data_IF_243191819476
#
_entry.id   IF_243191819476
#
_cell.length_a   1.000
_cell.length_b   1.000
_cell.length_c   1.000
_cell.angle_alpha   90.00
_cell.angle_beta   90.00
_cell.angle_gamma   90.00
#
_symmetry.space_group_name_H-M   'P 1'
#
loop_
_entity.id
_entity.type
_entity.pdbx_description
1 polymer ?
#
# COMPACT_ATOMS: atom_id res chain seq x y z
N UNK A 1 -10.57 0.25 -31.93
CA UNK A 1 -10.46 1.22 -30.38
C UNK A 1 -8.83 1.49 -30.67
N UNK A 2 -8.91 2.84 -30.53
CA UNK A 2 -7.54 3.46 -30.16
C UNK A 2 -6.97 3.24 -29.13
N UNK A 3 -6.17 2.12 -28.21
CA UNK A 3 -5.54 2.06 -27.24
C UNK A 3 -4.46 3.59 -26.80
N UNK A 4 -5.19 4.52 -25.90
CA UNK A 4 -5.00 5.65 -25.10
C UNK A 4 -3.45 4.97 -24.76
N UNK A 5 -2.50 5.55 -25.20
CA UNK A 5 -0.83 5.30 -24.95
C UNK A 5 -1.14 5.77 -23.61
N UNK A 6 -1.19 5.09 -22.24
CA UNK A 6 -1.13 6.11 -21.09
C UNK A 6 0.34 6.07 -20.70
N UNK A 7 0.92 7.19 -20.72
CA UNK A 7 2.72 7.65 -19.97
C UNK A 7 2.61 6.81 -18.63
N UNK A 8 3.38 6.08 -18.46
CA UNK A 8 3.35 4.74 -17.25
C UNK A 8 4.15 5.96 -15.98
N UNK A 9 3.58 5.73 -14.84
CA UNK A 9 3.90 6.33 -14.11
C UNK A 9 5.14 5.73 -13.52
N UNK A 10 6.16 6.25 -13.18
CA UNK A 10 7.55 5.98 -12.22
C UNK A 10 7.91 6.54 -10.97
N UNK A 11 9.12 6.22 -10.62
CA UNK A 11 9.71 6.79 -9.27
C UNK A 11 9.93 8.73 -9.90
N UNK A 12 10.37 8.75 -10.77
CA UNK A 12 11.09 9.59 -11.11
C UNK A 12 9.54 10.87 -11.60
N UNK A 13 8.26 10.22 -11.80
CA UNK A 13 7.01 10.87 -11.92
C UNK A 13 6.32 11.48 -10.86
N UNK A 14 6.54 10.38 -9.85
CA UNK A 14 6.13 10.78 -7.94
C UNK A 14 6.89 12.25 -7.40
N UNK A 15 8.24 12.18 -7.94
CA UNK A 15 9.15 13.32 -7.66
C UNK A 15 8.73 14.54 -8.62
N UNK A 16 8.33 14.54 -9.68
CA UNK A 16 7.67 15.57 -10.84
C UNK A 16 6.40 16.22 -10.19
N UNK A 17 5.64 15.34 -9.29
CA UNK A 17 4.32 15.42 -9.22
C UNK A 17 4.50 16.23 -7.95
N UNK A 18 5.20 16.06 -7.04
CA UNK A 18 5.37 16.70 -5.83
C UNK A 18 6.05 17.90 -5.98
N UNK A 19 7.31 18.36 -6.94
CA UNK A 19 7.87 19.35 -7.00
C UNK A 19 6.92 20.28 -8.13
N UNK A 20 5.91 19.93 -8.41
CA UNK A 20 4.80 20.83 -9.33
C UNK A 20 3.69 20.49 -8.39
N UNK A 21 3.48 20.43 -7.47
CA UNK A 21 1.83 20.30 -6.49
C UNK A 21 1.09 19.56 -6.92
N UNK A 22 1.62 18.45 -7.46
CA UNK A 22 0.33 17.70 -7.95
C UNK A 22 0.30 16.43 -6.99
N UNK A 23 -0.98 15.87 -6.21
CA UNK A 23 -1.38 14.78 -5.35
C UNK A 23 -1.04 13.73 -5.99
N UNK A 24 -0.28 13.07 -5.27
CA UNK A 24 -0.39 11.40 -5.51
C UNK A 24 -1.18 10.58 -4.88
N UNK A 25 -2.13 9.64 -5.84
CA UNK A 25 -3.04 8.82 -5.29
C UNK A 25 -2.56 7.89 -5.48
N UNK A 26 -2.85 6.81 -4.09
CA UNK A 26 -2.45 5.29 -3.71
C UNK A 26 -3.34 4.48 -3.44
N UNK A 27 -3.15 3.63 -3.66
CA UNK A 27 -4.08 2.29 -3.24
C UNK A 27 -4.03 0.96 -3.18
N UNK A 28 -4.06 0.22 -1.91
CA UNK A 28 -3.49 -1.28 -2.48
C UNK A 28 -4.71 -2.02 -3.56
N UNK A 29 -3.91 -3.32 -3.78
CA UNK A 29 -4.43 -3.92 -4.69
C UNK A 29 -4.02 -5.29 -4.34
N UNK A 30 -4.49 -6.49 -4.46
CA UNK A 30 -3.98 -7.91 -4.24
C UNK A 30 -4.25 -9.13 -4.94
N UNK A 31 -5.14 -8.87 -6.49
CA UNK A 31 -5.53 -9.48 -7.31
C UNK A 31 -5.88 -8.98 -8.58
N UNK A 32 -5.59 -9.81 -9.56
CA UNK A 32 -5.45 -9.45 -11.27
C UNK A 32 -6.64 -8.75 -11.36
N UNK A 33 -7.82 -8.83 -10.89
CA UNK A 33 -9.67 -8.27 -11.13
C UNK A 33 -9.32 -6.75 -11.04
N UNK A 34 -9.40 -6.99 -9.32
CA UNK A 34 -9.24 -5.17 -8.81
C UNK A 34 -8.57 -4.26 -9.22
N UNK A 35 -7.14 -4.54 -9.44
CA UNK A 35 -5.90 -4.29 -9.91
C UNK A 35 -6.11 -3.65 -10.77
N UNK A 36 -6.40 -4.45 -12.13
CA UNK A 36 -6.86 -3.68 -13.47
C UNK A 36 -8.02 -2.32 -13.35
N UNK A 37 -9.05 -2.79 -12.60
CA UNK A 37 -10.28 -2.18 -12.01
C UNK A 37 -9.59 -0.19 -11.80
N UNK A 38 -8.33 -1.01 -10.69
CA UNK A 38 -7.79 0.35 -9.93
C UNK A 38 -6.94 1.03 -11.35
N UNK A 39 -5.81 0.32 -12.02
CA UNK A 39 -4.93 1.05 -13.18
C UNK A 39 -6.29 1.68 -13.85
N UNK A 40 -7.12 1.69 -14.29
CA UNK A 40 -8.24 2.10 -15.15
C UNK A 40 -8.85 3.04 -14.75
N UNK A 41 -9.05 3.22 -13.35
CA UNK A 41 -9.21 4.61 -12.37
C UNK A 41 -8.51 5.56 -12.61
N UNK A 42 -6.77 5.72 -12.89
CA UNK A 42 -6.29 5.98 -13.18
C UNK A 42 -5.09 6.59 -11.64
N UNK A 43 -5.51 5.75 -10.70
CA UNK A 43 -4.37 5.78 -9.25
C UNK A 43 -3.03 6.16 -10.16
N UNK A 44 -2.34 6.46 -9.46
CA UNK A 44 -0.82 6.83 -9.90
C UNK A 44 0.11 5.47 -8.94
N UNK A 45 0.14 5.01 -8.05
CA UNK A 45 0.59 3.91 -7.07
C UNK A 45 -0.36 3.19 -6.82
N UNK A 46 -0.26 1.33 -7.47
CA UNK A 46 -0.56 0.59 -6.59
C UNK A 46 0.06 -0.34 -5.34
N UNK A 47 -0.19 -0.14 -4.26
CA UNK A 47 0.14 -0.82 -3.10
C UNK A 47 0.17 -2.62 -3.27
N UNK A 48 0.56 -3.19 -3.30
CA UNK A 48 0.97 -4.57 -2.56
C UNK A 48 1.15 -4.47 -1.29
N UNK A 49 0.09 -4.60 -0.35
CA UNK A 49 0.57 -4.79 1.31
C UNK A 49 0.63 -5.46 1.59
N UNK A 50 1.20 -5.62 2.84
CA UNK A 50 1.28 -6.75 3.89
C UNK A 50 -0.22 -6.63 4.52
N UNK A 51 -1.04 -5.82 4.19
CA UNK A 51 -2.18 -5.64 4.92
C UNK A 51 -2.86 -7.16 4.37
N UNK A 52 -2.62 -7.59 2.97
CA UNK A 52 -2.94 -9.02 2.51
C UNK A 52 -3.23 -9.90 3.24
N UNK A 53 -2.54 -9.79 4.63
CA UNK A 53 -2.86 -10.33 5.60
C UNK A 53 -4.18 -10.64 6.40
N UNK A 54 -4.61 -9.82 6.45
CA UNK A 54 -5.69 -9.28 7.25
C UNK A 54 -6.71 -9.25 6.15
N UNK A 55 -6.77 -8.35 5.18
CA UNK A 55 -7.94 -8.94 3.59
C UNK A 55 -8.46 -9.83 3.11
N UNK A 56 -6.48 -10.41 3.22
CA UNK A 56 -7.26 -11.79 1.81
C UNK A 56 -6.74 -13.04 2.85
N UNK A 57 -6.54 -13.29 3.98
CA UNK A 57 -6.31 -14.39 4.38
C UNK A 57 -6.61 -14.21 6.42
N UNK A 58 -7.13 -13.67 6.30
CA UNK A 58 -8.22 -13.08 7.46
C UNK A 58 -7.39 -13.11 8.87
N UNK A 59 -5.91 -13.13 8.85
CA UNK A 59 -5.33 -13.01 10.02
C UNK A 59 -5.47 -11.51 10.88
N UNK A 60 -5.48 -11.47 11.80
CA UNK A 60 -5.52 -10.05 13.00
C UNK A 60 -4.79 -9.06 12.88
N UNK A 61 -3.22 -9.65 12.25
CA UNK A 61 -1.99 -9.05 12.29
C UNK A 61 -1.59 -8.83 10.81
N UNK A 62 -0.52 -7.94 10.59
CA UNK A 62 0.13 -8.33 8.86
C UNK A 62 1.63 -9.14 9.02
N UNK A 63 1.57 -9.72 10.27
CA UNK A 63 2.82 -10.35 10.92
C UNK A 63 2.92 -12.05 9.78
N UNK A 64 1.77 -12.50 9.92
CA UNK A 64 1.93 -14.00 9.35
C UNK A 64 2.22 -14.00 8.30
N UNK A 65 1.79 -13.07 7.31
CA UNK A 65 2.10 -12.99 5.34
C UNK A 65 3.43 -13.02 5.47
N UNK A 66 3.70 -14.47 4.36
CA UNK A 66 5.24 -14.53 4.13
C UNK A 66 5.57 -14.27 2.52
N UNK A 67 6.60 -14.13 2.11
CA UNK A 67 7.28 -13.95 1.11
C UNK A 67 6.36 -14.14 -0.23
N UNK A 68 6.21 -15.63 -0.27
CA UNK A 68 6.22 -16.38 -1.35
C UNK A 68 4.26 -16.32 -1.07
N UNK A 69 3.71 -15.66 -0.52
CA UNK A 69 2.33 -14.96 -0.69
C UNK A 69 2.52 -14.00 -0.90
N UNK A 70 3.04 -12.73 -0.61
CA UNK A 70 3.44 -11.59 -1.51
C UNK A 70 3.56 -11.65 -3.01
N UNK A 71 4.41 -12.62 -3.51
CA UNK A 71 5.22 -12.53 -4.43
C UNK A 71 4.11 -13.22 -5.49
N UNK A 72 2.83 -14.06 -4.81
CA UNK A 72 2.08 -14.30 -5.68
C UNK A 72 1.16 -13.59 -5.42
N UNK A 73 0.62 -12.45 -5.07
CA UNK A 73 -0.42 -11.55 -5.09
C UNK A 73 0.32 -10.40 -5.84
N UNK A 74 1.62 -9.87 -5.44
CA UNK A 74 2.17 -9.06 -6.50
C UNK A 74 2.59 -9.90 -8.09
N UNK A 75 2.48 -10.81 -8.49
CA UNK A 75 2.51 -11.55 -9.58
C UNK A 75 1.15 -11.45 -10.24
N UNK A 76 0.49 -11.01 -9.51
CA UNK A 76 -1.35 -11.22 -9.82
C UNK A 76 -1.71 -10.00 -10.30
N UNK A 77 -1.24 -8.93 -9.83
CA UNK A 77 -1.37 -7.25 -9.79
C UNK A 77 -0.54 -6.92 -11.16
N UNK A 78 0.22 -7.29 -11.19
CA UNK A 78 1.58 -6.78 -12.38
C UNK A 78 1.01 -7.00 -13.49
N UNK A 79 0.47 -8.22 -13.32
CA UNK A 79 -0.20 -8.85 -15.00
C UNK A 79 -1.70 -7.77 -15.00
N UNK A 80 -2.08 -7.10 -14.56
CA UNK A 80 -3.27 -6.56 -14.76
C UNK A 80 -3.03 -5.05 -15.22
N UNK A 81 -1.82 -4.11 -14.15
CA UNK A 81 -1.32 -2.90 -14.33
C UNK A 81 -0.72 -2.83 -15.56
N UNK A 82 -1.17 -1.82 -16.35
CA UNK A 82 -0.26 -0.78 -17.72
C UNK A 82 0.40 0.22 -17.54
N UNK A 83 0.06 0.96 -16.55
CA UNK A 83 0.08 2.40 -16.39
C UNK A 83 0.68 2.77 -14.63
N UNK A 84 -0.29 2.40 -13.68
CA UNK A 84 0.58 2.82 -12.46
C UNK A 84 1.89 2.03 -11.85
N UNK A 85 2.47 2.70 -11.04
CA UNK A 85 3.64 2.64 -10.42
C UNK A 85 3.25 0.87 -9.41
N UNK A 86 4.11 0.30 -9.46
CA UNK A 86 4.02 -0.92 -8.32
C UNK A 86 4.96 -0.88 -7.63
N UNK A 87 4.16 -1.00 -5.98
CA UNK A 87 5.64 -1.07 -4.96
C UNK A 87 4.89 -2.09 -4.24
N UNK A 88 5.88 -3.13 -3.70
CA UNK A 88 5.12 -4.31 -2.81
C UNK A 88 5.76 -4.36 -1.17
N UNK A 89 5.26 -4.36 -0.04
CA UNK A 89 5.74 -4.61 1.10
C UNK A 89 6.59 -6.01 0.92
N UNK A 90 7.80 -5.75 1.84
CA UNK A 90 8.81 -6.62 2.42
C UNK A 90 7.82 -7.70 3.27
N UNK A 91 7.23 -8.53 4.10
CA UNK A 91 7.03 -8.72 4.74
C UNK A 91 8.14 -9.31 6.07
N UNK A 92 6.87 -8.97 7.15
CA UNK A 92 7.96 -9.18 8.91
C UNK A 92 8.96 -10.16 8.72
N UNK A 93 10.01 -10.00 9.37
CA UNK A 93 10.95 -10.95 9.01
C UNK A 93 11.63 -11.05 8.10
N UNK A 94 11.65 -10.58 7.44
CA UNK A 94 12.56 -10.93 5.51
C UNK A 94 13.60 -9.58 5.73
N UNK A 95 13.41 -8.83 6.21
CA UNK A 95 14.50 -7.61 6.09
C UNK A 95 14.96 -6.79 7.65
N UNK A 96 14.52 -7.68 8.53
CA UNK A 96 15.06 -6.85 10.11
C UNK A 96 16.17 -7.75 10.61
N UNK A 97 16.14 -8.79 10.24
CA UNK A 97 17.70 -9.52 10.76
C UNK A 97 18.74 -9.23 10.02
N UNK A 98 18.90 -8.88 9.28
CA UNK A 98 20.45 -8.46 8.52
C UNK A 98 20.32 -7.73 6.89
N UNK A 99 20.98 -6.88 6.49
CA UNK A 99 20.44 -6.34 5.37
C UNK A 99 20.95 -7.17 4.12
N UNK A 100 21.76 -8.68 4.13
CA UNK A 100 21.62 -9.75 3.42
C UNK A 100 20.61 -10.44 2.90
N UNK A 101 19.89 -10.61 3.85
CA UNK A 101 18.55 -11.60 3.98
C UNK A 101 17.15 -9.90 3.18
N UNK A 102 17.86 -9.19 3.24
CA UNK A 102 17.00 -8.16 3.01
C UNK A 102 17.26 -7.89 1.53
N UNK A 103 17.76 -8.00 1.04
CA UNK A 103 18.62 -8.13 -0.47
C UNK A 103 18.41 -9.33 -1.22
N UNK A 104 18.27 -9.85 -0.65
CA UNK A 104 17.66 -11.25 -1.10
C UNK A 104 16.15 -11.61 -1.44
N UNK A 105 15.32 -10.82 -0.24
CA UNK A 105 13.80 -10.88 -0.14
C UNK A 105 13.54 -9.71 -1.35
N UNK A 106 13.98 -8.67 -1.22
CA UNK A 106 13.83 -7.78 -2.07
C UNK A 106 13.99 -8.23 -3.89
N UNK A 107 14.94 -8.93 -4.27
CA UNK A 107 15.37 -9.51 -5.54
C UNK A 107 14.13 -10.47 -5.88
N UNK A 108 14.27 -11.40 -4.95
CA UNK A 108 12.92 -12.40 -5.13
C UNK A 108 11.73 -11.15 -5.80
N UNK A 109 11.23 -10.22 -5.01
CA UNK A 109 10.27 -9.94 -5.72
C UNK A 109 10.37 -9.06 -6.81
N UNK A 110 11.07 -8.39 -6.81
CA UNK A 110 11.91 -7.83 -7.96
C UNK A 110 11.38 -8.92 -9.23
N UNK A 111 11.96 -10.21 -9.13
CA UNK A 111 12.36 -11.28 -10.31
C UNK A 111 11.24 -11.69 -10.47
N UNK A 112 10.65 -12.29 -9.54
CA UNK A 112 9.77 -13.16 -9.40
C UNK A 112 8.10 -12.57 -9.95
N UNK A 113 8.09 -11.19 -8.92
CA UNK A 113 7.08 -10.97 -9.39
C UNK A 113 6.85 -9.84 -10.87
N UNK A 114 7.90 -9.52 -11.39
CA UNK A 114 8.05 -8.18 -12.33
C UNK A 114 7.36 -6.70 -11.46
N UNK A 115 7.45 -6.45 -10.12
CA UNK A 115 7.03 -5.17 -9.44
C UNK A 115 8.07 -4.24 -9.77
N UNK A 116 7.95 -2.71 -9.38
CA UNK A 116 8.63 -1.76 -9.73
C UNK A 116 9.64 -1.53 -8.65
N UNK A 117 9.32 -1.51 -7.38
CA UNK A 117 9.57 -0.57 -6.44
C UNK A 117 9.32 -2.12 -4.73
N UNK A 118 9.76 -1.43 -3.64
CA UNK A 118 9.55 -2.28 -2.38
C UNK A 118 8.86 -1.40 -1.45
N UNK A 119 8.59 -1.91 -0.26
CA UNK A 119 8.02 -0.74 0.84
C UNK A 119 8.93 -1.55 2.16
N UNK A 120 9.30 -1.00 3.22
CA UNK A 120 9.94 -1.23 4.10
C UNK A 120 9.46 -0.34 5.34
N UNK A 121 8.97 -0.83 6.66
CA UNK A 121 8.36 -0.45 8.07
C UNK A 121 10.20 0.06 8.60
N UNK A 122 9.98 1.66 9.38
CA UNK A 122 10.99 1.35 10.03
C UNK A 122 12.32 2.53 9.55
N UNK A 123 12.95 2.81 10.54
CA UNK A 123 13.65 4.49 10.21
C UNK A 123 15.45 3.99 10.54
N UNK A 124 15.97 4.39 11.54
CA UNK A 124 17.50 4.30 11.91
C UNK A 124 17.70 2.72 11.62
N UNK A 125 16.75 1.93 12.32
CA UNK A 125 16.94 0.22 12.98
C UNK A 125 17.36 -0.44 11.53
N UNK A 126 16.77 -0.22 10.39
CA UNK A 126 16.90 -1.16 9.54
C UNK A 126 17.31 -0.34 8.33
N UNK A 127 18.01 0.89 8.73
CA UNK A 127 18.98 1.73 7.33
C UNK A 127 19.60 0.89 6.77
N UNK A 128 20.11 -0.14 6.93
CA UNK A 128 21.39 -1.01 6.83
C UNK A 128 20.99 -1.74 5.78
N UNK A 129 19.55 -2.19 5.38
CA UNK A 129 18.75 -2.62 4.83
C UNK A 129 18.43 -2.37 3.82
N UNK A 130 17.89 -1.22 3.91
CA UNK A 130 17.37 -0.12 2.94
C UNK A 130 18.27 0.14 2.03
N UNK A 131 19.68 0.75 2.70
CA UNK A 131 20.72 0.99 1.50
C UNK A 131 21.41 0.13 0.93
N UNK A 132 21.34 -1.55 1.70
CA UNK A 132 22.22 -1.75 0.44
C UNK A 132 20.84 -2.64 -0.24
N UNK A 133 19.77 -2.76 -0.54
CA UNK A 133 18.83 -2.97 -1.67
C UNK A 133 18.69 -1.80 -2.53
N UNK A 134 18.93 -0.62 -2.20
CA UNK A 134 19.27 0.70 -2.64
C UNK A 134 20.27 0.86 -4.02
N UNK A 135 21.30 0.27 -3.40
CA UNK A 135 22.75 0.14 -3.92
C UNK A 135 22.75 -0.90 -4.80
N UNK A 136 21.83 -2.28 -4.70
CA UNK A 136 21.69 -2.96 -5.65
C UNK A 136 20.46 -2.34 -6.88
N UNK A 137 19.78 -1.31 -6.95
CA UNK A 137 19.14 -1.05 -8.12
C UNK A 137 18.16 -0.74 -7.77
N UNK A 138 17.08 -1.30 -6.73
CA UNK A 138 15.83 -1.28 -6.36
C UNK A 138 15.29 -0.09 -5.62
N UNK A 139 13.96 0.76 -6.16
CA UNK A 139 13.43 1.74 -5.51
C UNK A 139 13.41 1.08 -4.25
N UNK A 140 13.21 2.15 -2.93
CA UNK A 140 12.78 1.65 -1.71
C UNK A 140 11.74 2.87 -1.37
N UNK A 141 10.72 2.39 -0.72
CA UNK A 141 9.92 3.63 -0.31
C UNK A 141 9.95 3.32 1.31
N UNK A 142 10.18 4.24 1.99
CA UNK A 142 9.94 4.04 3.44
C UNK A 142 8.54 3.95 4.02
N UNK A 143 8.48 3.55 5.54
CA UNK A 143 7.12 3.96 5.83
C UNK A 143 7.46 3.93 7.46
N UNK A 144 6.94 5.14 8.09
CA UNK A 144 7.24 5.64 9.57
C UNK A 144 5.64 6.30 10.03
N UNK A 145 5.69 5.95 11.74
CA UNK A 145 4.68 6.73 12.37
C UNK A 145 3.75 5.16 12.51
N UNK A 146 2.73 4.70 12.68
CA UNK A 146 2.69 3.54 12.71
C UNK A 146 3.23 2.21 11.88
N UNK A 147 3.57 1.52 12.60
CA UNK A 147 3.90 0.65 11.68
C UNK A 147 3.67 -0.76 12.02
N UNK A 148 2.41 -1.34 11.40
CA UNK A 148 1.65 -2.65 11.83
C UNK A 148 2.56 -3.44 11.55
N UNK A 149 3.78 -3.92 11.67
CA UNK A 149 4.65 -4.81 11.64
C UNK A 149 5.32 -4.86 13.34
N UNK A 150 4.90 -3.54 13.92
CA UNK A 150 5.66 -3.41 15.09
C UNK A 150 4.70 -3.75 15.82
N UNK A 151 3.12 -3.91 15.59
CA UNK A 151 1.77 -4.41 16.48
C UNK A 151 2.28 -4.26 17.82
N UNK A 152 2.61 -5.54 17.83
CA UNK A 152 3.14 -6.02 19.55
C UNK A 152 4.22 -5.08 20.23
N UNK A 153 5.43 -4.24 19.97
CA UNK A 153 5.82 -3.77 20.13
C UNK A 153 5.08 -2.10 20.45
N UNK A 154 4.16 -2.17 19.78
CA UNK A 154 3.27 -0.87 20.23
C UNK A 154 2.23 -1.09 21.33
N UNK A 155 1.42 -2.53 20.75
CA UNK A 155 0.49 -2.69 22.03
C UNK A 155 -0.81 -2.57 21.69
N UNK A 156 -0.67 -1.59 20.10
CA UNK A 156 -2.47 -0.80 20.05
C UNK A 156 -2.04 -0.15 18.80
N UNK A 157 -3.05 0.08 18.03
CA UNK A 157 -3.24 0.68 16.62
C UNK A 157 -3.47 2.27 16.72
N UNK A 158 -2.77 2.63 17.59
CA UNK A 158 -3.23 4.50 18.00
C UNK A 158 -2.55 5.66 17.36
N UNK A 159 -2.71 6.34 17.18
CA UNK A 159 -1.93 7.82 16.46
C UNK A 159 -0.48 8.15 17.02
N UNK A 160 0.92 7.82 16.65
CA UNK A 160 2.34 7.24 17.18
C UNK A 160 2.78 8.96 16.72
N UNK A 161 3.93 9.28 17.67
CA UNK A 161 4.73 10.30 17.28
C UNK A 161 3.91 12.37 18.02
N UNK A 162 2.73 11.75 19.13
CA UNK A 162 2.25 12.63 19.39
C UNK A 162 3.20 13.30 20.92
N UNK A 163 4.35 12.72 21.83
CA UNK A 163 5.49 13.14 22.24
C UNK A 163 6.55 13.84 21.52
N UNK A 164 6.43 14.84 22.11
CA UNK A 164 8.13 15.54 21.22
C UNK A 164 9.27 14.71 21.01
N UNK A 165 9.42 13.58 21.74
CA UNK A 165 10.75 12.50 21.61
C UNK A 165 10.34 11.86 20.71
N UNK A 166 9.04 11.41 20.07
CA UNK A 166 8.89 10.27 19.20
C UNK A 166 8.73 11.38 18.25
N UNK A 167 7.91 12.65 18.25
CA UNK A 167 8.06 13.43 16.96
C UNK A 167 9.32 13.63 16.54
N UNK A 168 10.32 13.90 17.21
CA UNK A 168 11.75 14.36 16.76
C UNK A 168 12.42 13.03 15.89
N UNK A 169 12.47 11.92 16.54
CA UNK A 169 12.83 10.84 16.07
C UNK A 169 12.29 10.40 14.45
N UNK A 170 10.74 10.94 14.30
CA UNK A 170 10.20 10.67 13.14
C UNK A 170 10.60 11.48 12.37
N UNK A 171 10.95 12.54 12.36
CA UNK A 171 11.57 13.92 11.55
C UNK A 171 13.13 13.30 10.89
N UNK A 172 13.97 12.81 11.99
CA UNK A 172 14.95 12.65 11.93
C UNK A 172 15.01 11.15 11.00
N UNK A 173 14.53 10.38 11.33
CA UNK A 173 14.21 8.63 10.25
C UNK A 173 13.43 9.23 8.97
N UNK A 174 12.75 10.26 8.89
CA UNK A 174 12.69 11.20 7.17
C UNK A 174 13.48 11.79 6.42
N UNK A 175 14.44 12.05 7.68
CA UNK A 175 15.93 12.64 6.85
C UNK A 175 16.59 12.00 6.67
N UNK A 176 16.75 11.07 7.32
CA UNK A 176 17.52 9.68 7.00
C UNK A 176 17.34 8.59 6.11
N UNK A 177 15.87 8.43 6.04
CA UNK A 177 15.55 8.05 4.92
C UNK A 177 15.64 8.31 3.38
N UNK A 178 15.50 9.44 3.39
CA UNK A 178 15.95 10.19 1.97
C UNK A 178 16.94 10.26 1.63
N UNK A 179 18.20 10.66 3.13
CA UNK A 179 19.54 11.31 2.75
C UNK A 179 20.34 9.35 2.24
N UNK A 180 19.23 8.64 2.43
CA UNK A 180 19.97 6.79 2.20
C UNK A 180 19.63 6.96 0.51
N UNK A 181 18.26 7.69 -0.06
CA UNK A 181 17.96 7.20 -1.03
C UNK A 181 16.61 6.84 -1.21
N UNK A 182 15.41 6.40 -0.33
CA UNK A 182 14.37 6.24 -0.32
C UNK A 182 13.54 7.16 -1.52
N UNK A 183 12.38 6.80 -2.27
CA UNK A 183 11.86 7.87 -3.14
C UNK A 183 10.71 8.39 -2.26
N UNK A 184 10.34 7.64 -1.11
CA UNK A 184 8.99 8.27 -1.13
C UNK A 184 8.82 7.84 0.23
N UNK A 185 8.13 8.33 1.12
CA UNK A 185 7.81 8.32 2.80
C UNK A 185 6.56 8.03 2.52
N UNK A 186 6.22 6.72 3.42
CA UNK A 186 4.58 6.31 3.92
C UNK A 186 4.64 6.93 5.07
N UNK A 187 3.82 7.84 6.04
CA UNK A 187 3.35 8.04 7.25
C UNK A 187 2.03 7.96 7.82
N UNK A 188 2.20 6.97 8.57
CA UNK A 188 0.46 6.76 8.73
C UNK A 188 0.21 6.72 10.26
N UNK A 189 -0.87 7.11 10.68
CA UNK A 189 -1.85 7.75 12.29
C UNK A 189 -0.12 8.41 12.74
N UNK A 190 -0.02 9.42 12.25
CA UNK A 190 0.92 10.64 13.01
C UNK A 190 0.17 12.17 13.17
N UNK A 191 0.09 12.92 13.61
CA UNK A 191 -0.58 14.33 13.85
C UNK A 191 -0.35 14.75 12.83
N UNK A 192 -1.35 16.01 12.31
CA UNK A 192 -1.02 16.34 10.74
C UNK A 192 -0.24 17.40 10.43
N UNK A 193 -0.13 18.22 12.07
CA UNK A 193 0.63 19.48 11.84
C UNK A 193 2.54 18.19 11.86
N UNK A 194 2.76 17.46 12.30
CA UNK A 194 3.80 16.70 12.43
C UNK A 194 4.00 16.04 11.05
N UNK A 195 2.69 15.78 10.14
CA UNK A 195 3.32 14.95 8.55
C UNK A 195 3.25 16.26 7.68
N UNK A 196 2.63 17.49 8.05
CA UNK A 196 2.65 18.33 6.96
C UNK A 196 4.37 18.87 7.20
N UNK A 197 5.16 19.30 8.49
CA UNK A 197 5.88 19.83 9.01
C UNK A 197 7.37 18.54 7.94
N UNK A 198 7.10 17.21 7.79
CA UNK A 198 8.18 16.25 7.44
C UNK A 198 7.93 16.55 6.12
N UNK A 199 6.46 16.61 5.42
CA UNK A 199 6.38 16.84 4.03
C UNK A 199 7.19 18.58 3.43
N UNK A 200 7.48 19.13 4.17
CA UNK A 200 8.17 20.41 3.93
C UNK A 200 9.31 20.80 4.18
N UNK A 201 10.14 19.36 4.99
CA UNK A 201 11.62 19.38 5.29
C UNK A 201 12.21 18.80 4.08
N UNK A 202 11.67 17.28 4.13
CA UNK A 202 11.87 16.40 3.25
C UNK A 202 11.65 16.91 1.79
N UNK A 203 12.41 16.71 0.72
CA UNK A 203 12.60 16.64 -0.87
C UNK A 203 11.68 15.61 -1.61
N UNK A 204 11.46 14.14 -0.78
CA UNK A 204 11.62 13.43 -1.43
C UNK A 204 9.80 13.04 -1.66
N UNK A 205 8.50 12.28 -2.04
CA UNK A 205 7.23 12.56 -1.54
C UNK A 205 6.79 11.83 -0.64
N UNK A 206 6.20 12.34 0.38
CA UNK A 206 5.22 11.89 1.12
C UNK A 206 3.74 11.97 1.11
N UNK A 207 3.37 10.51 1.73
CA UNK A 207 2.05 9.60 1.19
C UNK A 207 1.53 9.58 2.92
N UNK A 208 0.35 9.90 2.90
CA UNK A 208 -0.62 10.02 4.56
C UNK A 208 -1.20 8.53 4.18
N UNK A 209 -1.07 8.61 5.54
CA UNK A 209 -2.52 7.35 5.89
C UNK A 209 -3.03 7.96 7.22
N UNK A 210 -3.97 8.26 7.42
CA UNK A 210 -4.24 8.99 9.05
C UNK A 210 -3.37 10.27 9.40
N UNK A 211 -2.66 10.70 8.44
CA UNK A 211 -1.36 11.93 8.76
C UNK A 211 -2.31 13.31 7.95
N UNK A 212 -2.79 13.40 7.97
CA UNK A 212 -4.10 14.98 7.75
C UNK A 212 -3.54 15.30 5.78
N UNK A 213 -4.04 16.10 5.77
CA UNK A 213 -4.00 16.71 4.54
C UNK A 213 -3.00 17.39 3.64
N UNK A 214 -2.34 17.78 4.17
CA UNK A 214 -0.98 18.83 3.84
C UNK A 214 0.50 17.81 3.94
N UNK A 215 -0.31 16.46 2.66
CA UNK A 215 0.76 16.13 2.11
C UNK A 215 1.03 15.72 0.85
N UNK A 216 1.93 15.10 0.20
CA UNK A 216 1.99 15.55 -1.17
C UNK A 216 1.27 13.92 -1.83
N UNK A 217 0.72 13.04 -1.07
CA UNK A 217 -0.39 12.16 -1.65
C UNK A 217 -1.11 11.24 -0.18
N UNK A 218 -1.62 10.24 -0.96
CA UNK A 218 -2.70 9.85 0.10
C UNK A 218 -3.06 8.23 -0.10
N UNK A 219 -2.96 7.14 0.73
CA UNK A 219 -2.97 5.84 0.51
C UNK A 219 -3.75 5.88 1.16
N UNK A 220 -4.97 4.56 1.01
CA UNK A 220 -6.01 3.57 1.31
C UNK A 220 -6.31 1.93 1.04
N UNK A 221 -6.21 1.30 2.03
CA UNK A 221 -7.07 0.03 1.89
C UNK A 221 -7.98 -0.14 0.87
N UNK A 222 -8.06 -0.64 -0.56
CA UNK A 222 -9.25 -0.65 -1.40
C UNK A 222 -10.38 -0.75 -0.79
N UNK A 223 -10.23 -2.07 -0.03
CA UNK A 223 -11.78 -3.19 0.36
C UNK A 223 -11.95 -2.07 1.62
N UNK A 224 -11.66 -1.28 2.44
CA UNK A 224 -11.99 -0.19 3.13
C UNK A 224 -12.76 0.71 2.72
N UNK A 225 -12.12 1.54 0.93
CA UNK A 225 -12.51 2.26 0.52
C UNK A 225 -13.74 2.03 -0.37
N UNK A 226 -13.94 1.23 -0.53
CA UNK A 226 -15.13 0.49 -1.47
C UNK A 226 -15.73 -0.35 -0.12
N UNK A 227 -16.16 -0.24 0.95
CA UNK A 227 -16.71 -0.33 1.89
C UNK A 227 -17.17 -2.21 1.96
N UNK A 228 -16.00 -3.01 1.45
CA UNK A 228 -15.94 -4.09 1.76
C UNK A 228 -16.08 -4.77 3.58
N UNK A 229 -14.78 -4.09 4.23
CA UNK A 229 -14.43 -4.50 5.17
C UNK A 229 -15.80 -3.23 6.21
N UNK A 230 -17.13 -3.85 6.28
CA UNK A 230 -18.18 -3.80 7.37
C UNK A 230 -17.33 -2.69 8.70
N UNK A 231 -17.50 -3.73 9.24
CA UNK A 231 -16.10 -3.42 10.79
C UNK A 231 -15.36 -2.26 11.01
N UNK A 232 -14.39 -1.95 10.27
CA UNK A 232 -12.94 -0.98 9.85
C UNK A 232 -13.97 0.24 9.44
N UNK A 233 -14.01 1.14 10.72
CA UNK A 233 -14.63 2.19 10.55
C UNK A 233 -13.43 3.58 11.40
N UNK A 234 -12.35 3.41 11.26
CA UNK A 234 -11.53 4.76 11.93
C UNK A 234 -11.72 5.71 10.94
N UNK A 235 -11.43 7.19 12.00
CA UNK A 235 -11.83 8.64 11.54
C UNK A 235 -11.32 8.87 10.12
N UNK A 236 -10.27 8.30 9.94
CA UNK A 236 -9.62 8.60 8.57
C UNK A 236 -9.90 8.50 7.02
N UNK A 237 -10.82 7.12 7.32
CA UNK A 237 -11.48 6.10 6.10
C UNK A 237 -12.69 6.82 6.00
N UNK A 238 -12.33 7.38 4.73
CA UNK A 238 -13.80 8.06 3.49
C UNK A 238 -14.25 6.83 3.29
N UNK A 239 -15.86 6.28 3.13
CA UNK A 239 -16.31 5.16 2.44
C UNK A 239 -16.74 5.39 0.91
N UNK A 240 -16.63 5.87 -0.32
CA UNK A 240 -17.18 5.55 -1.45
C UNK A 240 -18.38 4.59 -1.77
N UNK A 241 -18.10 3.42 -1.21
CA UNK A 241 -19.14 2.82 -2.04
C UNK A 241 -19.49 2.25 -0.72
N UNK A 242 -20.65 1.18 -0.75
CA UNK A 242 -20.89 0.10 0.63
C UNK A 242 -21.02 -1.63 -0.07
N UNK A 243 -20.04 -1.79 -0.66
CA UNK A 243 -20.19 -2.63 -1.75
C UNK A 243 -20.44 -4.06 -0.79
N UNK A 244 -20.35 -4.40 0.55
CA UNK A 244 -20.16 -5.11 1.06
C UNK A 244 -22.01 -5.46 1.22
N UNK A 245 -23.27 -4.61 1.41
CA UNK A 245 -24.16 -5.15 1.22
C UNK A 245 -24.98 -5.40 0.27
N UNK A 246 -24.50 -4.62 -0.93
CA UNK A 246 -24.71 -4.46 -2.48
C UNK A 246 -24.03 -6.50 -2.69
N UNK A 247 -22.58 -6.85 -2.75
CA UNK A 247 -22.77 -8.02 -2.65
C UNK A 247 -23.24 -9.08 -1.57
N UNK A 248 -24.20 -9.16 -0.83
CA UNK A 248 -25.07 -9.83 0.22
C UNK A 248 -26.56 -9.60 -0.86
N UNK A 249 -26.72 -8.43 -0.93
CA UNK A 249 -28.12 -8.46 -1.93
C UNK A 249 -28.15 -9.72 -3.12
N UNK A 250 -26.78 -9.12 -4.02
CA UNK A 250 -26.48 -9.91 -5.31
C UNK A 250 -26.63 -11.45 -5.09
N UNK A 251 -25.57 -12.06 -4.40
CA UNK A 251 -25.30 -13.08 -3.92
C UNK A 251 -27.02 -13.41 -2.92
N UNK A 252 -27.95 -13.36 -2.50
CA UNK A 252 -29.24 -13.66 -1.98
C UNK A 252 -30.23 -13.66 -3.21
N UNK A 253 -30.35 -12.71 -3.95
CA UNK A 253 -31.13 -12.90 -5.17
C UNK A 253 -30.46 -13.74 -6.33
N UNK A 254 -29.37 -13.75 -6.08
CA UNK A 254 -29.25 -15.38 -7.17
C UNK A 254 -29.75 -16.91 -6.51
N UNK A 255 -29.32 -16.73 -5.43
CA UNK A 255 -29.80 -18.01 -4.05
C UNK A 255 -31.42 -18.28 -4.56
N UNK A 256 -32.17 -16.90 -4.64
CA UNK A 256 -33.46 -17.16 -4.72
C UNK A 256 -34.00 -17.22 -5.68
N UNK A 257 -33.34 -17.03 -7.52
CA UNK A 257 -33.50 -17.11 -8.32
C UNK A 257 -33.16 -18.92 -8.16
N UNK A 258 -32.39 -18.92 -8.04
CA UNK A 258 -32.40 -20.47 -8.20
C UNK A 258 -33.43 -21.69 -7.70
N UNK A 259 -33.79 -21.35 -6.55
CA UNK A 259 -34.66 -22.08 -5.53
C UNK A 259 -36.02 -21.73 -6.50
N UNK A 260 -36.45 -20.85 -6.74
CA UNK A 260 -37.43 -20.35 -7.73
C UNK A 260 -37.71 -20.66 -9.09
N UNK A 261 -36.94 -21.85 -9.84
CA UNK A 261 -36.41 -22.25 -10.75
C UNK A 261 -36.63 -21.09 -12.00
N UNK A 262 -36.53 -20.03 -11.48
CA UNK A 262 -36.09 -18.35 -12.37
C UNK A 262 -34.52 -18.82 -13.36
N UNK A 263 -33.73 -18.88 -12.30
CA UNK A 263 -32.14 -19.45 -12.94
C UNK A 263 -32.16 -20.78 -13.39
N UNK A 264 -31.12 -21.26 -14.38
CA UNK A 264 -31.28 -20.66 -15.59
C UNK A 264 -32.64 -20.49 -16.24
N UNK A 265 -33.37 -19.41 -16.73
CA UNK A 265 -34.30 -19.50 -17.76
C UNK A 265 -33.51 -19.95 -19.07
N UNK A 266 -34.70 -19.67 -20.34
CA UNK A 266 -34.74 -20.46 -21.49
C UNK A 266 -33.69 -19.63 -22.63
N UNK A 267 -32.93 -18.27 -22.13
CA UNK A 267 -32.31 -17.58 -22.65
C UNK A 267 -30.85 -17.73 -21.86
N UNK A 268 -30.86 -18.11 -20.93
CA UNK A 268 -29.31 -18.63 -20.12
C UNK A 268 -28.83 -20.50 -20.61
N UNK A 269 -29.94 -20.94 -20.92
CA UNK A 269 -29.60 -22.43 -21.09
C UNK A 269 -29.18 -22.27 -23.03
N UNK A 270 -28.25 -23.62 -22.91
CA UNK A 270 -27.48 -23.97 -24.62
C UNK A 270 -28.61 -24.66 -24.84
#
# INVERSE_FOLDING_TARGET
MNKKIYKRVTVKSLQEMKDNGEKISMLTSYDFTLAGIVDKSGIDVILVGDSASNIMAGHETTLPITLDQMIYHASSVIRAVERALVVVDLPFGTYQSDSQAALESAIRIMKESGSHAVKLEGGKEIKDSIKRIIKAGIPVMGHLGLTPQSIYKFGTYTVRAKEDKEANQLIEDAHLLEKIGCFAIVLEKVPSKLAERVAKEVNIPIIGIGAGGNVDGQVLVLHDLIGMTKEFNPRFLRRYMNLHDEIINAISNFSDDIKSGDFPNENEQY
#
